data_IF_485828228580
#
_entry.id   IF_485828228580
#
_cell.length_a   1.000
_cell.length_b   1.000
_cell.length_c   1.000
_cell.angle_alpha   90.00
_cell.angle_beta   90.00
_cell.angle_gamma   90.00
#
_symmetry.space_group_name_H-M   'P 1'
#
loop_
_entity.id
_entity.type
_entity.pdbx_description
1 polymer ?
#
# COMPACT_ATOMS: atom_id res chain seq x y z
N UNK A 1 1.65 7.11 11.19
CA UNK A 1 0.92 7.36 9.24
C UNK A 1 1.74 8.15 8.74
N UNK A 2 3.11 8.73 8.78
CA UNK A 2 3.54 9.54 7.58
C UNK A 2 4.20 8.41 6.21
N UNK A 3 4.44 7.21 6.69
CA UNK A 3 4.95 6.44 6.43
C UNK A 3 3.66 5.24 5.06
N UNK A 4 3.20 5.39 5.42
CA UNK A 4 2.23 4.81 4.07
C UNK A 4 2.19 5.70 2.84
N UNK A 5 2.24 6.81 3.08
CA UNK A 5 1.85 8.08 2.20
C UNK A 5 3.55 7.71 1.30
N UNK A 6 4.52 7.74 2.42
CA UNK A 6 5.74 7.76 1.75
C UNK A 6 6.67 8.87 1.38
N UNK A 7 7.44 9.15 1.05
CA UNK A 7 8.26 10.71 0.53
C UNK A 7 7.36 11.28 -1.06
N UNK A 8 6.55 12.26 -0.90
CA UNK A 8 6.05 12.67 -2.23
C UNK A 8 4.67 11.82 -2.85
N UNK A 9 4.61 10.97 -1.57
CA UNK A 9 3.10 10.29 -1.50
C UNK A 9 3.48 8.61 -2.70
N UNK A 10 5.11 8.21 -2.92
CA UNK A 10 5.42 7.49 -3.87
C UNK A 10 5.06 6.11 -3.26
N UNK A 11 4.73 5.80 -2.09
CA UNK A 11 4.21 4.94 -1.68
C UNK A 11 2.29 4.04 -1.68
N UNK A 12 1.91 5.13 -1.61
CA UNK A 12 0.61 5.18 -1.86
C UNK A 12 0.39 5.02 -3.36
N UNK A 13 0.99 5.50 -4.15
CA UNK A 13 1.14 5.25 -5.70
C UNK A 13 1.50 3.97 -6.33
N UNK A 14 2.64 3.22 -5.56
CA UNK A 14 3.17 2.52 -5.55
C UNK A 14 2.04 1.44 -5.57
N UNK A 15 1.42 1.31 -4.68
CA UNK A 15 -0.20 0.13 -4.21
C UNK A 15 -0.88 0.39 -4.97
N UNK A 16 -1.20 2.01 -5.64
CA UNK A 16 -2.18 2.10 -6.36
C UNK A 16 -2.28 1.65 -8.06
N UNK A 17 -0.99 1.50 -8.47
CA UNK A 17 -0.12 1.00 -9.87
C UNK A 17 -0.61 -0.44 -9.69
N UNK A 18 0.34 -0.96 -8.78
CA UNK A 18 -0.17 -2.92 -8.50
C UNK A 18 -1.06 -3.16 -8.17
N UNK A 19 -2.01 -2.63 -7.44
CA UNK A 19 -3.30 -3.46 -6.80
C UNK A 19 -4.29 -2.64 -7.89
N UNK A 20 -4.32 -1.97 -9.25
CA UNK A 20 -5.18 -1.10 -9.47
C UNK A 20 -6.43 -0.66 -9.16
N UNK A 21 -6.44 -0.65 -7.81
CA UNK A 21 -7.51 0.20 -6.87
C UNK A 21 -7.01 1.53 -6.53
N UNK A 22 -8.37 2.40 -6.38
CA UNK A 22 -8.13 3.70 -6.19
C UNK A 22 -8.30 4.03 -4.76
N UNK A 23 -6.85 4.22 -3.70
CA UNK A 23 -6.69 4.48 -2.90
C UNK A 23 -6.77 5.72 -2.24
N UNK A 24 -7.47 6.47 -1.09
CA UNK A 24 -7.50 7.97 -0.83
C UNK A 24 -6.88 7.78 0.80
N UNK A 25 -5.92 8.30 0.67
CA UNK A 25 -5.40 8.49 2.54
C UNK A 25 -5.53 10.02 3.06
N UNK A 26 -6.49 9.91 3.47
CA UNK A 26 -6.52 10.78 4.72
C UNK A 26 -5.78 11.26 5.98
N UNK A 27 -5.65 12.54 6.22
CA UNK A 27 -4.39 13.42 6.94
C UNK A 27 -5.02 12.16 8.36
N UNK A 28 -6.22 12.26 8.63
CA UNK A 28 -6.91 11.82 9.95
C UNK A 28 -6.39 10.02 10.13
N UNK A 29 -5.26 9.45 8.66
CA UNK A 29 -5.67 8.10 9.10
C UNK A 29 -6.38 7.41 8.41
N UNK A 30 -7.71 7.45 7.72
CA UNK A 30 -8.54 7.09 7.30
C UNK A 30 -8.14 6.91 5.58
N UNK A 31 -8.28 5.52 5.70
CA UNK A 31 -8.20 5.02 3.99
C UNK A 31 -8.86 4.19 3.37
N UNK A 32 -9.56 5.14 2.42
CA UNK A 32 -10.24 4.68 1.32
C UNK A 32 -10.06 3.92 0.33
N UNK A 33 -10.43 2.66 -0.03
CA UNK A 33 -9.91 1.90 -1.36
C UNK A 33 -10.94 1.37 -1.79
N UNK A 34 -11.02 1.59 -3.14
CA UNK A 34 -12.18 1.03 -4.48
C UNK A 34 -11.62 0.32 -5.55
N UNK A 35 -12.30 -0.64 -5.66
CA UNK A 35 -11.52 -1.75 -6.73
C UNK A 35 -12.37 -2.90 -6.76
N UNK A 36 -11.78 -3.87 -7.29
CA UNK A 36 -12.62 -5.18 -7.88
C UNK A 36 -12.20 -5.44 -5.87
N UNK A 37 -12.88 -6.99 -5.65
CA UNK A 37 -12.91 -7.48 -4.29
C UNK A 37 -11.28 -8.08 -4.00
N UNK A 38 -11.16 -9.13 -5.17
CA UNK A 38 -9.61 -9.47 -4.88
C UNK A 38 -8.32 -8.18 -5.08
N UNK A 39 -8.51 -7.45 -5.53
CA UNK A 39 -7.32 -6.25 -5.08
C UNK A 39 -7.69 -5.20 -4.28
N UNK A 40 -8.76 -5.21 -3.68
CA UNK A 40 -8.97 -4.37 -2.07
C UNK A 40 -8.20 -5.03 -1.11
N UNK A 41 -8.17 -6.72 -1.21
CA UNK A 41 -7.61 -7.57 -0.19
C UNK A 41 -6.49 -7.60 -0.41
N UNK A 42 -6.09 -7.41 -1.33
CA UNK A 42 -4.35 -7.21 -1.54
C UNK A 42 -3.85 -6.24 -1.11
N UNK A 43 -4.31 -4.87 -1.37
CA UNK A 43 -4.17 -3.84 -0.82
C UNK A 43 -4.18 -3.52 0.70
N UNK A 44 -5.23 -3.75 1.06
CA UNK A 44 -5.18 -4.18 2.80
C UNK A 44 -4.46 -4.69 3.45
N UNK A 45 -3.95 -5.89 2.94
CA UNK A 45 -2.98 -6.77 3.70
C UNK A 45 -2.00 -5.75 3.04
N UNK A 46 -1.18 -5.45 2.34
CA UNK A 46 -0.41 -4.52 2.22
C UNK A 46 -0.07 -3.40 2.81
N UNK A 47 -1.02 -2.97 3.11
CA UNK A 47 -0.90 -1.77 4.38
C UNK A 47 -0.81 -1.82 5.80
N UNK A 48 -1.83 -2.90 6.00
CA UNK A 48 -1.25 -3.87 7.40
C UNK A 48 0.43 -4.28 7.70
N UNK A 49 0.33 -4.71 6.49
CA UNK A 49 2.40 -5.19 6.31
C UNK A 49 2.87 -3.93 6.25
N UNK A 50 2.81 -2.83 5.68
CA UNK A 50 3.47 -1.58 5.83
C UNK A 50 3.39 -1.42 7.20
N UNK A 51 2.30 -1.14 7.84
CA UNK A 51 1.95 -0.53 9.19
C UNK A 51 2.76 -1.68 10.15
N UNK A 52 2.96 -2.54 10.28
CA UNK A 52 3.63 -3.81 10.95
C UNK A 52 5.09 -3.88 10.80
N UNK A 53 5.62 -3.85 9.68
CA UNK A 53 7.09 -3.52 9.17
C UNK A 53 7.49 -2.03 9.34
N UNK A 54 7.25 -1.10 9.32
CA UNK A 54 7.48 0.26 9.25
C UNK A 54 8.21 0.65 9.77
N UNK A 55 8.94 0.12 10.64
CA UNK A 55 10.37 0.22 11.36
C UNK A 55 11.67 -0.20 11.01
N UNK A 56 11.52 -1.21 9.58
CA UNK A 56 12.17 -2.14 8.87
C UNK A 56 13.07 -1.00 8.06
N UNK A 57 14.50 -1.24 7.67
CA UNK A 57 14.91 -0.33 6.40
C UNK A 57 14.89 -1.39 5.25
N UNK A 58 14.80 -0.71 3.63
CA UNK A 58 14.42 -1.14 2.39
C UNK A 58 13.29 -1.50 2.39
N UNK A 59 12.01 -1.24 3.43
CA UNK A 59 10.35 -1.63 3.50
C UNK A 59 9.94 -1.50 2.10
N UNK A 60 10.30 -0.63 0.95
CA UNK A 60 10.00 -0.32 -0.29
C UNK A 60 9.94 -1.58 -0.91
N UNK A 61 11.36 -2.08 -1.01
CA UNK A 61 11.59 -3.03 -2.00
C UNK A 61 10.68 -4.59 -1.54
N UNK A 62 10.96 -4.65 -0.16
CA UNK A 62 10.32 -5.86 0.27
C UNK A 62 8.80 -5.57 -0.31
N UNK A 63 7.85 -4.43 0.03
CA UNK A 63 6.37 -4.40 -0.86
C UNK A 63 6.51 -4.21 -1.59
N UNK A 64 7.22 -4.14 -3.09
CA UNK A 64 7.02 -4.01 -4.68
C UNK A 64 7.54 -5.51 -4.76
N UNK A 65 8.15 -6.59 -4.13
CA UNK A 65 8.00 -7.96 -4.31
C UNK A 65 7.06 -8.43 -3.44
N UNK A 66 6.57 -7.89 -2.67
CA UNK A 66 5.03 -8.51 -1.97
C UNK A 66 4.37 -8.53 -3.64
N UNK A 67 3.95 -7.13 -3.91
CA UNK A 67 2.67 -6.97 -4.70
C UNK A 67 3.39 -7.47 -5.78
N UNK A 68 4.27 -7.86 -6.55
CA UNK A 68 4.99 -8.33 -7.90
C UNK A 68 4.32 -10.11 -7.48
N UNK A 69 4.29 -10.73 -6.40
CA UNK A 69 3.94 -11.83 -6.36
C UNK A 69 2.54 -12.16 -6.49
N UNK A 70 1.58 -11.47 -5.64
CA UNK A 70 0.52 -11.37 -5.13
C UNK A 70 -0.36 -10.81 -6.37
N UNK A 71 -0.18 -9.92 -7.06
CA UNK A 71 -0.96 -9.53 -8.31
C UNK A 71 -1.28 -9.86 -9.55
N UNK A 72 -1.44 -10.90 -9.47
CA UNK A 72 -1.80 -12.30 -10.45
C UNK A 72 -2.65 -12.88 -10.54
#
# INVERSE_FOLDING_TARGET
MPRIIGKMGSMVTMIKDATRCNITVGQNGLIWIDGEPQNELLAIQTIRKIEKESHLSGLTDKIKEFLEKNAK
#
